data_IF_542832087327
#
_entry.id   IF_542832087327
#
_cell.length_a   1.000
_cell.length_b   1.000
_cell.length_c   1.000
_cell.angle_alpha   90.00
_cell.angle_beta   90.00
_cell.angle_gamma   90.00
#
_symmetry.space_group_name_H-M   'P 1'
#
loop_
_entity.id
_entity.type
_entity.pdbx_description
1 polymer ?
#
# COMPACT_ATOMS: atom_id res chain seq x y z
N UNK A 1 0.98 -13.90 21.92
CA UNK A 1 2.29 -13.48 21.40
C UNK A 1 2.17 -12.30 20.47
N UNK A 2 2.66 -11.78 20.66
CA UNK A 2 3.36 -10.32 19.45
C UNK A 2 4.71 -11.23 18.67
N UNK A 3 4.30 -11.57 17.69
CA UNK A 3 5.61 -12.05 17.05
C UNK A 3 6.47 -10.43 16.33
N UNK A 4 6.70 -9.87 17.02
CA UNK A 4 7.53 -8.84 15.85
C UNK A 4 8.98 -9.20 16.15
N UNK A 5 8.98 -9.25 14.85
CA UNK A 5 10.26 -9.16 14.38
C UNK A 5 10.89 -8.30 14.26
N UNK A 6 11.93 -7.86 15.07
CA UNK A 6 12.75 -6.68 15.48
C UNK A 6 13.36 -6.24 13.95
N UNK A 7 13.20 -5.19 13.39
CA UNK A 7 13.75 -4.12 12.54
C UNK A 7 15.17 -3.92 12.13
N UNK A 8 16.20 -3.92 13.83
CA UNK A 8 17.00 -3.87 13.73
C UNK A 8 17.91 -5.06 13.93
N UNK A 9 17.30 -5.95 14.44
CA UNK A 9 17.80 -7.35 14.30
C UNK A 9 17.61 -8.02 12.58
N UNK A 10 17.08 -7.99 12.20
CA UNK A 10 16.85 -8.01 10.57
C UNK A 10 17.64 -7.29 9.56
N UNK A 11 17.74 -6.53 10.10
CA UNK A 11 19.14 -5.04 9.37
C UNK A 11 20.16 -5.68 9.72
N UNK A 12 20.67 -6.02 11.17
CA UNK A 12 22.06 -6.61 11.77
C UNK A 12 22.28 -7.44 10.76
N UNK A 13 21.31 -8.81 10.89
CA UNK A 13 21.49 -9.66 9.85
C UNK A 13 22.06 -9.50 7.94
N UNK A 14 20.88 -8.62 7.69
CA UNK A 14 21.28 -8.22 6.15
C UNK A 14 22.85 -7.63 5.84
N UNK A 15 23.22 -6.69 7.22
CA UNK A 15 24.41 -6.21 6.77
C UNK A 15 25.21 -6.60 7.18
N UNK A 16 25.75 -8.00 7.73
CA UNK A 16 26.77 -8.78 8.25
C UNK A 16 26.87 -9.61 6.85
N UNK A 17 25.56 -9.89 6.27
CA UNK A 17 25.71 -11.34 4.82
C UNK A 17 26.02 -10.07 3.59
N UNK A 18 25.78 -8.94 3.30
CA UNK A 18 25.99 -8.21 2.40
C UNK A 18 27.00 -6.76 3.11
N UNK A 19 28.54 -7.41 3.27
CA UNK A 19 29.48 -6.16 3.52
C UNK A 19 29.53 -5.30 2.40
N UNK A 20 29.25 -5.69 0.67
CA UNK A 20 29.49 -4.59 -0.48
C UNK A 20 28.50 -3.40 -0.16
N UNK A 21 27.26 -3.25 0.51
CA UNK A 21 26.26 -1.95 0.76
C UNK A 21 26.78 -0.98 1.41
N UNK A 22 28.18 -1.62 1.99
CA UNK A 22 28.67 -0.23 2.52
C UNK A 22 29.71 0.54 1.78
N UNK A 23 30.11 -0.21 0.47
CA UNK A 23 30.98 0.55 -0.33
C UNK A 23 29.80 1.34 -2.11
N UNK A 24 28.61 1.35 -1.29
CA UNK A 24 28.04 2.17 -2.30
C UNK A 24 28.22 3.36 -2.96
N UNK A 25 29.21 3.77 -3.85
CA UNK A 25 29.51 4.86 -4.49
C UNK A 25 28.56 5.53 -5.09
N UNK A 26 27.62 6.41 -5.06
CA UNK A 26 26.46 7.20 -6.15
C UNK A 26 27.19 7.41 -7.10
N UNK A 27 28.40 7.37 -7.95
CA UNK A 27 28.76 7.48 -9.42
C UNK A 27 28.44 7.14 -9.93
N UNK A 28 27.30 6.97 -10.99
CA UNK A 28 27.16 6.87 -12.30
C UNK A 28 26.00 8.37 -12.45
N UNK A 29 26.96 9.37 -13.83
CA UNK A 29 26.48 10.28 -14.44
C UNK A 29 25.86 9.62 -15.63
N UNK A 30 24.71 9.25 -15.56
CA UNK A 30 24.14 8.80 -16.70
C UNK A 30 22.95 9.51 -17.48
N UNK A 31 23.09 9.75 -18.60
CA UNK A 31 21.63 10.41 -19.31
C UNK A 31 20.51 9.96 -18.84
N UNK A 32 20.57 8.98 -18.44
CA UNK A 32 19.21 8.30 -18.58
C UNK A 32 18.97 7.79 -16.95
N UNK A 33 17.82 7.91 -16.33
CA UNK A 33 17.03 7.07 -15.32
C UNK A 33 17.26 5.85 -15.36
N UNK A 34 18.28 5.29 -14.76
CA UNK A 34 18.26 3.72 -14.57
C UNK A 34 17.30 3.21 -13.24
N UNK A 35 17.45 3.77 -12.08
CA UNK A 35 17.58 3.55 -10.79
C UNK A 35 17.11 4.67 -9.91
N UNK A 36 16.79 4.02 -8.62
CA UNK A 36 16.20 5.14 -7.81
C UNK A 36 17.43 6.45 -6.99
N UNK A 37 18.62 6.01 -7.17
CA UNK A 37 20.00 7.03 -7.00
C UNK A 37 20.32 7.98 -8.28
N UNK A 38 19.44 7.61 -9.15
CA UNK A 38 20.01 8.70 -10.34
C UNK A 38 19.09 9.69 -10.49
N UNK A 39 17.55 9.85 -9.16
CA UNK A 39 17.26 10.37 -9.09
C UNK A 39 18.04 11.61 -8.53
N UNK A 40 17.36 13.39 -8.56
CA UNK A 40 17.81 14.52 -7.88
C UNK A 40 17.97 14.70 -7.05
N UNK A 41 16.55 14.52 -6.16
CA UNK A 41 16.48 14.02 -4.93
C UNK A 41 17.44 13.04 -3.71
N UNK A 42 17.61 12.16 -4.37
CA UNK A 42 18.81 10.89 -4.10
C UNK A 42 19.93 12.17 -3.57
N UNK A 43 20.42 12.63 -4.98
CA UNK A 43 21.39 13.49 -4.70
C UNK A 43 21.36 14.73 -4.00
N UNK A 44 20.72 15.39 -4.46
CA UNK A 44 20.72 16.82 -3.62
C UNK A 44 20.46 15.88 -1.62
N UNK A 45 20.39 15.03 -1.19
CA UNK A 45 20.67 14.43 0.06
C UNK A 45 21.97 14.24 0.25
N UNK A 46 23.34 13.14 -0.91
CA UNK A 46 24.18 13.21 -0.91
C UNK A 46 24.90 14.95 -0.78
N UNK A 47 24.51 15.58 -1.54
CA UNK A 47 24.79 17.08 -1.11
C UNK A 47 24.74 17.89 -0.10
N UNK A 48 23.61 17.33 1.07
CA UNK A 48 23.89 18.35 1.74
C UNK A 48 24.21 17.32 2.93
N UNK A 49 25.20 16.58 2.60
CA UNK A 49 26.57 16.19 3.93
C UNK A 49 26.10 14.89 4.38
N UNK A 50 24.78 14.10 4.11
CA UNK A 50 24.70 12.86 4.74
C UNK A 50 25.32 12.04 4.23
N UNK A 51 26.55 11.90 4.56
CA UNK A 51 27.95 10.99 4.14
C UNK A 51 27.48 10.06 4.20
N UNK A 52 26.50 8.75 5.23
CA UNK A 52 25.97 7.32 5.19
C UNK A 52 24.45 7.57 5.65
N UNK A 53 23.29 7.23 4.99
CA UNK A 53 22.15 7.12 4.88
C UNK A 53 21.90 5.93 4.03
N UNK A 54 20.59 4.88 4.51
CA UNK A 54 20.64 3.73 3.68
C UNK A 54 18.77 4.93 2.92
N UNK A 55 18.27 4.02 2.63
CA UNK A 55 16.99 4.03 1.55
C UNK A 55 15.88 3.17 1.76
N UNK A 56 14.47 2.89 2.09
CA UNK A 56 13.48 1.65 2.16
C UNK A 56 12.99 2.11 1.01
N UNK A 57 12.56 1.11 0.58
CA UNK A 57 10.96 0.73 -0.25
C UNK A 57 10.44 -0.27 1.04
N UNK A 58 8.99 0.55 0.54
CA UNK A 58 7.84 -0.02 1.11
C UNK A 58 6.99 -0.27 0.78
N UNK A 59 6.41 -1.47 1.11
CA UNK A 59 5.44 -2.34 0.15
C UNK A 59 4.12 -3.00 1.26
N UNK A 60 3.22 -2.97 1.05
CA UNK A 60 2.36 -3.68 1.90
C UNK A 60 0.54 -4.60 1.21
N UNK A 61 1.63 -5.32 0.00
CA UNK A 61 0.43 -5.94 -0.37
C UNK A 61 -0.12 -7.12 0.54
N UNK A 62 -1.11 -8.02 0.47
CA UNK A 62 -1.71 -8.86 0.78
C UNK A 62 -1.18 -10.23 0.26
N UNK A 63 -0.88 -10.83 1.13
CA UNK A 63 -0.71 -12.46 1.07
C UNK A 63 -1.70 -13.46 1.68
N UNK A 64 -2.60 -14.06 0.36
CA UNK A 64 -3.68 -15.06 0.85
C UNK A 64 -2.79 -16.41 0.88
N UNK A 65 -2.97 -16.76 2.30
CA UNK A 65 -2.06 -17.82 3.14
C UNK A 65 -2.84 -19.06 2.14
N UNK A 66 -4.30 -19.07 2.05
CA UNK A 66 -4.58 -20.41 1.54
C UNK A 66 -6.17 -20.07 1.12
N UNK A 67 -6.51 -20.54 -0.09
CA UNK A 67 -8.11 -20.17 -1.18
C UNK A 67 -9.12 -20.82 -0.38
N UNK A 68 -8.93 -21.65 0.70
CA UNK A 68 -10.03 -22.21 1.45
C UNK A 68 -10.45 -21.69 2.73
N UNK A 69 -9.34 -20.54 3.34
CA UNK A 69 -9.27 -20.00 4.39
C UNK A 69 -9.85 -18.37 4.03
N UNK A 70 -10.54 -17.84 4.76
CA UNK A 70 -10.48 -16.03 4.72
C UNK A 70 -8.93 -15.52 5.51
N UNK A 71 -8.27 -16.26 5.46
CA UNK A 71 -6.79 -15.94 6.19
C UNK A 71 -5.85 -14.84 5.47
N UNK A 72 -6.03 -13.69 4.83
CA UNK A 72 -5.05 -12.52 4.45
C UNK A 72 -3.61 -12.32 5.70
N UNK A 73 -2.93 -11.99 5.23
CA UNK A 73 -1.90 -11.13 5.57
C UNK A 73 -1.23 -10.26 5.22
N UNK A 74 -1.39 -8.95 5.47
CA UNK A 74 -0.92 -7.81 5.13
C UNK A 74 0.27 -7.24 5.51
N UNK A 75 1.67 -8.12 5.42
CA UNK A 75 2.75 -7.52 6.17
C UNK A 75 3.35 -6.44 5.10
N UNK A 76 3.98 -5.42 6.30
CA UNK A 76 4.53 -4.22 5.86
C UNK A 76 6.36 -4.94 5.78
N UNK A 77 6.49 -4.73 4.17
CA UNK A 77 7.42 -5.20 3.48
C UNK A 77 8.37 -3.91 3.35
N UNK A 78 9.41 -4.16 3.71
CA UNK A 78 10.85 -3.19 3.60
C UNK A 78 11.92 -3.87 2.67
N UNK A 79 12.30 -2.74 2.06
CA UNK A 79 13.54 -3.08 1.04
C UNK A 79 14.49 -1.93 0.87
N UNK A 80 15.66 -2.43 1.29
CA UNK A 80 16.99 -1.42 1.10
C UNK A 80 16.90 -1.22 -0.62
N UNK A 81 16.98 0.41 -1.02
CA UNK A 81 17.14 0.93 -1.97
C UNK A 81 18.87 0.27 -2.84
N UNK A 82 19.69 0.56 -2.00
CA UNK A 82 21.12 -0.01 -2.05
C UNK A 82 21.76 -1.18 -2.34
N UNK A 83 20.92 -2.00 -2.76
CA UNK A 83 21.18 -3.24 -3.20
C UNK A 83 21.22 -2.97 -4.75
N UNK A 84 21.49 -4.06 -5.63
CA UNK A 84 21.05 -3.85 -6.76
C UNK A 84 19.59 -4.50 -6.98
N UNK A 85 19.10 -4.17 -8.12
CA UNK A 85 17.74 -4.94 -8.26
C UNK A 85 17.86 -6.20 -8.36
N UNK A 86 18.55 -7.27 -8.64
CA UNK A 86 18.65 -8.20 -8.44
C UNK A 86 18.83 -8.85 -6.85
N UNK A 87 18.83 -8.23 -5.90
CA UNK A 87 19.59 -8.79 -4.74
C UNK A 87 18.47 -7.65 -3.96
N UNK A 88 17.76 -7.01 -4.89
CA UNK A 88 16.66 -5.75 -3.39
C UNK A 88 15.88 -7.16 -3.23
N UNK A 89 15.24 -7.90 -4.56
CA UNK A 89 13.71 -8.38 -3.67
C UNK A 89 13.83 -10.02 -3.11
N UNK A 90 15.26 -10.42 -2.99
CA UNK A 90 15.17 -11.62 -2.51
C UNK A 90 15.45 -12.01 -1.34
N UNK A 91 14.40 -13.31 -0.72
CA UNK A 91 13.56 -13.01 0.52
C UNK A 91 14.75 -12.80 1.94
N UNK A 92 15.55 -13.46 1.80
CA UNK A 92 16.99 -13.09 2.80
C UNK A 92 16.77 -11.77 3.45
N UNK A 93 17.21 -10.12 2.24
CA UNK A 93 17.29 -8.73 2.38
C UNK A 93 15.98 -8.20 2.27
N UNK A 94 14.31 -8.96 2.52
CA UNK A 94 13.13 -8.47 2.70
C UNK A 94 13.17 -8.20 3.85
N UNK A 95 12.50 -7.14 4.99
CA UNK A 95 12.40 -6.76 5.94
C UNK A 95 10.83 -6.81 6.12
N UNK A 96 10.47 -7.38 7.19
CA UNK A 96 8.67 -7.52 7.43
C UNK A 96 8.90 -6.72 8.86
N UNK A 97 7.88 -5.92 8.75
CA UNK A 97 8.03 -4.76 9.96
C UNK A 97 6.61 -5.22 10.59
N UNK A 98 5.61 -5.81 10.31
CA UNK A 98 4.47 -6.18 11.14
C UNK A 98 3.04 -5.95 10.11
N UNK A 99 2.40 -6.89 10.48
CA UNK A 99 0.53 -6.61 9.91
C UNK A 99 -0.04 -5.23 9.89
N UNK A 100 -1.01 -4.84 9.08
CA UNK A 100 -2.17 -4.23 9.24
C UNK A 100 -3.28 -4.18 9.55
N UNK A 101 -4.02 -3.46 9.88
CA UNK A 101 -5.74 -3.45 9.74
C UNK A 101 -6.50 -2.23 9.22
N UNK A 102 -7.46 -2.01 8.10
CA UNK A 102 -8.44 -1.49 8.11
C UNK A 102 -9.98 -1.02 8.52
N UNK A 103 -9.80 0.25 8.44
CA UNK A 103 -11.15 0.79 8.96
C UNK A 103 -11.67 2.11 8.37
N UNK A 104 -12.62 2.03 8.14
CA UNK A 104 -13.39 2.72 7.36
C UNK A 104 -14.64 3.79 8.37
N UNK A 105 -14.71 5.38 7.63
CA UNK A 105 -15.30 6.30 9.06
C UNK A 105 -17.08 6.20 8.09
N UNK A 106 -17.47 6.83 9.34
CA UNK A 106 -18.57 7.03 8.51
C UNK A 106 -19.00 8.39 7.23
N UNK A 107 -19.42 8.40 6.14
CA UNK A 107 -19.56 9.53 5.48
C UNK A 107 -20.06 10.73 5.80
N UNK A 108 -19.59 12.00 5.86
CA UNK A 108 -20.26 13.19 5.81
C UNK A 108 -20.73 13.97 4.78
N UNK A 109 -22.03 14.35 3.98
CA UNK A 109 -22.68 14.59 3.18
C UNK A 109 -22.03 16.47 3.57
N UNK A 110 -21.87 16.87 4.60
CA UNK A 110 -21.39 18.31 4.67
C UNK A 110 -20.22 18.76 4.62
N UNK A 111 -19.08 17.65 4.89
CA UNK A 111 -18.01 17.44 4.98
C UNK A 111 -17.15 16.60 5.08
N UNK A 112 -17.17 16.33 3.12
CA UNK A 112 -16.97 14.75 2.45
C UNK A 112 -15.30 14.60 2.56
N UNK A 113 -14.80 15.60 2.75
CA UNK A 113 -13.42 15.31 2.94
C UNK A 113 -12.60 14.97 4.37
N UNK A 114 -13.60 15.92 5.30
CA UNK A 114 -13.46 15.91 6.49
C UNK A 114 -12.31 16.46 7.07
N UNK A 115 -11.75 16.64 8.29
CA UNK A 115 -10.94 17.83 8.85
C UNK A 115 -8.79 16.86 8.07
N UNK A 116 -8.75 17.93 7.35
CA UNK A 116 -6.78 17.39 7.45
C UNK A 116 -6.18 16.09 8.20
N UNK A 117 -5.77 15.39 8.34
CA UNK A 117 -5.10 15.09 9.07
C UNK A 117 -3.51 15.23 9.02
N UNK A 118 -3.28 16.35 10.32
CA UNK A 118 -2.35 16.70 10.60
C UNK A 118 -0.95 16.11 11.10
N UNK A 119 0.17 16.34 11.54
CA UNK A 119 0.94 15.92 12.68
C UNK A 119 0.69 16.23 14.23
N UNK A 120 0.14 17.38 13.90
CA UNK A 120 -0.08 17.49 15.54
C UNK A 120 -1.73 16.92 15.72
N UNK A 121 -3.18 16.75 15.48
CA UNK A 121 -3.90 15.85 15.22
C UNK A 121 -3.41 14.35 15.46
N UNK A 122 -2.31 14.03 14.79
CA UNK A 122 -2.18 12.73 14.67
C UNK A 122 -1.68 12.55 15.78
N UNK A 123 -0.52 12.85 16.62
CA UNK A 123 0.10 12.98 17.62
C UNK A 123 -0.83 12.48 18.94
N UNK A 124 -1.62 13.70 18.49
CA UNK A 124 -3.25 14.08 19.97
C UNK A 124 -4.02 12.98 20.03
N UNK A 125 -4.29 12.07 18.37
CA UNK A 125 -5.22 10.71 18.83
C UNK A 125 -4.37 9.77 18.91
N UNK A 126 -2.67 9.34 18.36
CA UNK A 126 -2.23 8.54 19.22
C UNK A 126 -2.01 8.62 20.63
N UNK A 127 -1.79 9.77 20.83
CA UNK A 127 -1.62 9.80 22.83
C UNK A 127 -3.17 9.48 23.54
N UNK A 128 -3.93 10.25 22.57
CA UNK A 128 -5.81 9.49 23.61
C UNK A 128 -5.64 8.07 23.56
N UNK A 129 -4.93 7.36 22.38
CA UNK A 129 -4.94 5.62 21.90
C UNK A 129 -4.16 4.87 23.08
N UNK A 130 -3.33 5.40 23.13
CA UNK A 130 -2.25 4.74 24.34
C UNK A 130 -3.02 4.99 25.67
N UNK A 131 -3.41 6.10 26.23
CA UNK A 131 -3.87 6.19 27.24
C UNK A 131 -5.23 5.70 27.42
N UNK A 132 -6.07 5.29 26.54
CA UNK A 132 -7.44 4.63 26.57
C UNK A 132 -7.53 3.07 26.30
N UNK A 133 -6.34 2.36 25.87
CA UNK A 133 -5.78 1.34 24.91
C UNK A 133 -7.07 0.99 24.29
N UNK A 134 -7.73 2.19 23.94
CA UNK A 134 -9.14 1.91 22.41
C UNK A 134 -8.70 2.92 21.52
N UNK A 135 -8.96 1.91 19.89
CA UNK A 135 -8.82 2.91 19.27
C UNK A 135 -9.58 4.10 19.24
N UNK A 136 -8.77 5.65 18.62
CA UNK A 136 -9.20 6.30 18.59
C UNK A 136 -9.41 6.86 17.09
N UNK A 137 -9.99 7.19 16.28
CA UNK A 137 -10.04 8.17 15.12
C UNK A 137 -9.15 7.21 14.29
N UNK A 138 -9.27 6.07 14.56
CA UNK A 138 -9.13 5.15 13.29
C UNK A 138 -7.26 4.77 13.61
N UNK A 139 -6.68 5.66 15.01
CA UNK A 139 -5.27 5.41 15.35
C UNK A 139 -5.46 3.70 16.33
N UNK A 140 -5.08 3.10 15.71
CA UNK A 140 -4.83 1.49 17.03
C UNK A 140 -3.64 1.43 17.59
N UNK A 141 -2.84 1.76 17.27
CA UNK A 141 -1.54 1.87 18.24
C UNK A 141 -0.11 2.55 17.07
N UNK A 142 0.68 2.56 18.12
CA UNK A 142 2.05 3.60 17.42
C UNK A 142 2.77 1.92 16.52
N UNK A 143 2.74 2.45 15.09
CA UNK A 143 3.54 1.61 14.06
C UNK A 143 5.32 1.32 14.96
N UNK A 144 5.22 0.20 14.47
CA UNK A 144 6.56 -0.18 14.71
C UNK A 144 7.88 1.10 13.67
N UNK A 145 7.43 1.52 12.54
CA UNK A 145 7.85 2.58 11.96
C UNK A 145 8.37 3.52 12.70
N UNK A 146 7.35 4.05 13.68
CA UNK A 146 7.52 5.20 14.53
C UNK A 146 8.91 5.45 15.49
N UNK A 147 9.45 3.92 14.87
CA UNK A 147 11.04 3.95 15.92
C UNK A 147 11.68 4.75 14.90
N UNK A 148 11.54 4.82 13.26
CA UNK A 148 12.58 5.56 12.70
C UNK A 148 12.83 7.27 12.86
N UNK A 149 13.64 7.60 13.03
CA UNK A 149 14.21 8.61 13.64
C UNK A 149 13.14 9.60 12.63
N UNK A 150 13.61 9.67 11.55
CA UNK A 150 12.74 10.23 10.23
C UNK A 150 11.83 10.30 9.57
N UNK A 151 10.99 8.99 10.40
CA UNK A 151 9.33 8.41 9.81
C UNK A 151 8.01 9.54 10.48
N UNK A 152 7.48 10.03 9.64
CA UNK A 152 6.09 10.16 10.24
C UNK A 152 5.20 9.34 9.73
N UNK A 153 4.13 8.66 10.10
CA UNK A 153 2.79 8.57 9.24
C UNK A 153 2.47 9.43 8.73
N UNK A 154 1.74 10.40 9.07
CA UNK A 154 1.02 11.65 7.96
C UNK A 154 2.01 12.10 7.19
N UNK A 155 3.39 12.58 6.97
CA UNK A 155 4.57 12.62 6.08
C UNK A 155 4.82 11.70 4.85
N UNK A 156 5.04 10.41 5.38
CA UNK A 156 5.76 9.37 4.86
C UNK A 156 5.19 8.14 4.73
N UNK A 157 4.16 8.52 4.84
CA UNK A 157 2.97 6.96 4.28
C UNK A 157 2.33 7.99 3.24
N UNK A 158 2.32 6.97 1.67
CA UNK A 158 1.78 7.41 0.61
C UNK A 158 0.51 6.86 0.93
N UNK A 159 -0.70 7.47 0.39
CA UNK A 159 -2.06 7.03 -0.23
C UNK A 159 -2.22 5.31 -1.18
N UNK A 160 -2.69 4.67 -0.72
CA UNK A 160 -2.37 3.39 -1.58
C UNK A 160 -3.54 3.64 -2.36
N UNK A 161 -3.39 4.25 -3.19
CA UNK A 161 -5.32 3.93 -4.36
C UNK A 161 -5.20 2.55 -4.36
N UNK A 162 -4.95 1.85 -5.21
CA UNK A 162 -4.75 0.31 -5.54
C UNK A 162 -5.91 -0.36 -4.73
N UNK A 163 -5.63 -0.33 -3.22
CA UNK A 163 -6.10 -1.04 -2.26
C UNK A 163 -7.42 -0.65 -1.44
N UNK A 164 -6.96 0.93 -1.84
CA UNK A 164 -8.08 1.80 -0.70
C UNK A 164 -9.56 2.37 -1.76
N UNK A 165 -8.79 2.43 -2.92
CA UNK A 165 -10.51 3.03 -3.84
C UNK A 165 -10.32 1.55 -4.71
N UNK A 166 -9.21 0.80 -5.19
CA UNK A 166 -9.87 -0.24 -6.30
C UNK A 166 -10.38 -1.25 -5.39
N UNK A 167 -9.88 -1.97 -4.77
CA UNK A 167 -10.13 -2.79 -4.08
C UNK A 167 -11.12 -2.91 -2.30
N UNK A 168 -10.62 -1.70 -2.08
CA UNK A 168 -12.04 -0.74 -1.21
C UNK A 168 -13.09 -0.39 -1.80
N UNK A 169 -12.95 1.12 -1.82
CA UNK A 169 -14.34 1.73 -2.16
C UNK A 169 -15.34 1.06 -3.49
N UNK A 170 -14.51 0.54 -4.77
CA UNK A 170 -14.99 0.06 -5.72
C UNK A 170 -15.52 -0.99 -5.53
N UNK A 171 -14.38 -2.07 -5.44
CA UNK A 171 -15.22 -3.36 -4.81
C UNK A 171 -16.55 -3.16 -4.05
N UNK A 172 -16.20 -2.56 -3.22
CA UNK A 172 -17.56 -2.27 -1.72
C UNK A 172 -18.66 -1.83 -2.75
N UNK A 173 -18.65 -0.82 -3.78
CA UNK A 173 -19.86 -0.32 -4.63
C UNK A 173 -20.39 -1.54 -5.65
N UNK A 174 -19.49 -2.65 -6.04
CA UNK A 174 -20.16 -3.80 -6.71
C UNK A 174 -20.78 -4.36 -5.70
N UNK A 175 -20.29 -4.85 -4.11
CA UNK A 175 -20.92 -5.44 -3.45
C UNK A 175 -22.88 -4.91 -3.10
N UNK A 176 -22.56 -3.81 -3.14
CA UNK A 176 -23.78 -2.85 -2.90
C UNK A 176 -24.40 -2.95 -4.59
N UNK A 177 -23.86 -2.72 -5.33
CA UNK A 177 -24.96 -2.84 -6.86
C UNK A 177 -25.51 -4.20 -7.29
N UNK A 178 -24.29 -5.01 -7.32
CA UNK A 178 -24.49 -6.56 -8.02
C UNK A 178 -25.58 -7.27 -6.73
N UNK A 179 -25.27 -7.72 -5.47
CA UNK A 179 -25.38 -8.26 -4.58
C UNK A 179 -26.47 -8.25 -4.05
N UNK A 180 -26.91 -6.98 -3.73
CA UNK A 180 -28.11 -6.30 -2.72
C UNK A 180 -29.30 -6.65 -3.46
N UNK A 181 -30.48 -6.55 -2.84
CA UNK A 181 -31.80 -7.66 -3.87
C UNK A 181 -32.17 -6.48 -4.35
N UNK A 182 -32.87 -6.68 -5.79
CA UNK A 182 -33.31 -6.29 -7.28
C UNK A 182 -34.19 -5.18 -6.46
N UNK A 183 -34.97 -5.36 -5.68
CA UNK A 183 -36.13 -4.19 -5.25
C UNK A 183 -35.51 -2.80 -4.22
N UNK A 184 -33.56 -2.58 -4.35
CA UNK A 184 -33.24 -1.41 -4.06
C UNK A 184 -33.00 -0.54 -5.28
N UNK A 185 -33.46 0.94 -4.69
CA UNK A 185 -33.24 2.12 -5.86
C UNK A 185 -31.77 1.73 -6.55
N UNK A 186 -30.48 1.15 -5.58
CA UNK A 186 -29.25 1.46 -6.56
C UNK A 186 -28.72 0.00 -7.10
N UNK A 187 -29.60 -1.15 -6.98
CA UNK A 187 -29.22 -2.25 -7.53
C UNK A 187 -29.43 -2.00 -8.80
N UNK A 188 -28.15 -2.38 -9.55
CA UNK A 188 -27.70 -3.00 -10.48
C UNK A 188 -28.08 -4.25 -11.11
N UNK A 189 -28.82 -5.21 -10.27
CA UNK A 189 -28.73 -6.81 -10.50
C UNK A 189 -29.69 -7.03 -11.67
N UNK A 190 -31.05 -5.87 -11.96
CA UNK A 190 -31.86 -6.41 -12.76
C UNK A 190 -31.14 -6.10 -14.28
N UNK A 191 -29.72 -5.62 -14.09
CA UNK A 191 -29.05 -5.31 -16.02
C UNK A 191 -27.92 -5.75 -15.68
N UNK A 192 -27.68 -6.92 -14.70
CA UNK A 192 -26.54 -7.50 -14.84
C UNK A 192 -26.03 -8.17 -16.06
N UNK A 193 -27.02 -9.17 -17.08
CA UNK A 193 -26.78 -9.26 -17.84
C UNK A 193 -26.12 -8.30 -19.25
N UNK A 194 -27.28 -7.19 -18.95
CA UNK A 194 -26.97 -6.24 -19.99
C UNK A 194 -25.30 -5.46 -19.72
N UNK A 195 -24.87 -5.40 -18.49
CA UNK A 195 -23.43 -4.99 -18.20
C UNK A 195 -22.88 -6.13 -18.77
N UNK A 196 -23.09 -7.11 -18.40
CA UNK A 196 -22.17 -8.33 -18.68
C UNK A 196 -21.22 -8.00 -20.54
N UNK A 197 -22.69 -8.11 -21.00
CA UNK A 197 -22.77 -8.27 -22.51
C UNK A 197 -22.34 -6.71 -23.36
N UNK A 198 -22.18 -6.35 -22.68
CA UNK A 198 -21.44 -4.72 -22.77
C UNK A 198 -19.76 -4.61 -22.37
N UNK A 199 -19.52 -5.34 -21.34
CA UNK A 199 -18.37 -5.31 -20.95
C UNK A 199 -17.71 -6.15 -22.31
N UNK A 200 -18.28 -7.28 -22.56
CA UNK A 200 -17.33 -8.31 -23.22
C UNK A 200 -16.92 -7.76 -24.27
N UNK A 201 -17.90 -6.40 -24.86
CA UNK A 201 -17.80 -5.92 -26.09
C UNK A 201 -16.74 -5.39 -25.82
N UNK A 202 -16.15 -4.67 -25.39
CA UNK A 202 -15.09 -3.70 -25.14
C UNK A 202 -14.33 -4.29 -26.05
N UNK A 203 -13.51 -3.57 -26.83
CA UNK A 203 -11.82 -3.99 -27.91
C UNK A 203 -11.20 -2.92 -27.13
N UNK A 204 -9.97 -2.89 -25.93
CA UNK A 204 -9.16 -1.86 -25.59
C UNK A 204 -8.52 -1.89 -26.50
N UNK A 205 -7.30 -0.84 -26.62
CA UNK A 205 -6.32 -0.33 -27.79
C UNK A 205 -5.33 -1.53 -27.50
N UNK A 206 -4.39 -1.95 -28.47
CA UNK A 206 -3.20 -2.59 -28.13
C UNK A 206 -1.95 -2.55 -26.99
N UNK A 207 -2.24 -1.11 -26.41
CA UNK A 207 -0.84 -1.16 -25.16
C UNK A 207 -1.71 -1.26 -24.06
N UNK A 208 -3.32 -1.86 -24.11
CA UNK A 208 -3.89 -2.37 -22.45
C UNK A 208 -3.66 -3.90 -22.78
N UNK A 209 -3.09 -4.85 -21.81
CA UNK A 209 -2.79 -5.94 -21.68
C UNK A 209 -3.68 -6.67 -21.83
N UNK A 210 -4.83 -6.35 -20.83
CA UNK A 210 -6.22 -7.31 -21.05
C UNK A 210 -7.61 -6.30 -21.41
N UNK A 211 -8.27 -7.28 -21.77
CA UNK A 211 -9.64 -6.73 -21.80
C UNK A 211 -10.74 -6.74 -21.00
N UNK A 212 -11.62 -6.31 -20.72
CA UNK A 212 -12.10 -6.58 -19.54
C UNK A 212 -13.39 -7.98 -19.44
N UNK A 213 -13.35 -8.72 -18.08
CA UNK A 213 -13.45 -9.91 -17.81
C UNK A 213 -15.17 -9.41 -17.55
N UNK A 214 -15.32 -10.63 -17.53
CA UNK A 214 -17.25 -11.31 -17.06
C UNK A 214 -17.18 -10.18 -15.50
N UNK A 215 -18.47 -9.36 -15.58
CA UNK A 215 -18.80 -9.11 -14.50
C UNK A 215 -19.26 -10.27 -13.58
N UNK A 216 -19.70 -11.23 -13.94
CA UNK A 216 -19.96 -12.41 -13.13
C UNK A 216 -18.87 -12.83 -12.17
N UNK A 217 -17.62 -12.88 -12.44
CA UNK A 217 -16.54 -12.98 -12.09
C UNK A 217 -16.14 -11.77 -11.11
N UNK A 218 -16.87 -10.99 -10.70
CA UNK A 218 -16.30 -9.34 -10.10
C UNK A 218 -15.80 -9.74 -8.73
N UNK A 219 -15.85 -10.61 -7.84
CA UNK A 219 -15.07 -11.48 -7.00
C UNK A 219 -13.94 -11.41 -7.03
N UNK A 220 -13.47 -11.73 -8.10
CA UNK A 220 -12.12 -12.83 -8.72
C UNK A 220 -11.04 -11.53 -9.06
N UNK A 221 -11.83 -9.99 -9.54
CA UNK A 221 -10.65 -9.14 -10.25
C UNK A 221 -10.03 -8.64 -9.44
N UNK A 222 -8.87 -8.30 -9.85
CA UNK A 222 -7.77 -7.90 -9.20
C UNK A 222 -7.99 -6.05 -9.45
N UNK A 223 -6.65 -5.22 -8.93
CA UNK A 223 -7.30 -4.26 -8.58
C UNK A 223 -7.47 -2.84 -9.66
N UNK A 224 -6.49 -3.54 -10.99
CA UNK A 224 -6.55 -2.93 -11.66
C UNK A 224 -7.86 -2.72 -12.70
N UNK A 225 -8.62 -3.69 -12.37
CA UNK A 225 -10.03 -4.22 -13.20
C UNK A 225 -10.75 -3.11 -12.70
N UNK A 226 -11.35 -2.88 -11.15
CA UNK A 226 -11.97 -2.38 -10.48
C UNK A 226 -11.46 -0.37 -10.96
N UNK A 227 -10.21 -0.16 -11.30
CA UNK A 227 -10.03 0.73 -11.68
C UNK A 227 -10.77 1.59 -13.15
N UNK A 228 -10.83 0.52 -13.44
CA UNK A 228 -12.07 1.36 -15.02
C UNK A 228 -13.24 1.71 -14.59
N UNK A 229 -13.59 1.25 -13.28
CA UNK A 229 -14.70 2.32 -12.97
C UNK A 229 -14.87 2.91 -11.93
N UNK A 230 -13.80 3.98 -12.15
CA UNK A 230 -13.63 4.64 -11.36
C UNK A 230 -13.72 5.93 -11.78
N UNK A 231 -14.83 7.08 -11.78
CA UNK A 231 -15.42 8.08 -11.99
C UNK A 231 -14.23 9.22 -12.76
#
# INVERSE_FOLDING_TARGET
MDYKLSIEQQLRRIFEKNSELFDFNANTSSEFLKDFHDEKVYNDLLGQGYNKFYTFLLNNDGIEMCNKSNMSIWPIILVLNEFSIEKRFCFDNIIIAGGGSVHSFQFNCNNPDGPKRTIHIYDKHLQMTLDSKQTKFVIKDKCILSELKYFHPVKNTIINAIHSISQGVIKGLFDYWIDHPMARKYSLKSKIYEIDERLKRIRPPSYVPNAPRSIFTWNLWRAHEYMNFMP
#
